data_IF_082341443299
#
_entry.id   IF_082341443299
#
_cell.length_a   1.000
_cell.length_b   1.000
_cell.length_c   1.000
_cell.angle_alpha   90.00
_cell.angle_beta   90.00
_cell.angle_gamma   90.00
#
_symmetry.space_group_name_H-M   'P 1'
#
loop_
_entity.id
_entity.type
_entity.pdbx_description
1 polymer ?
#
# COMPACT_ATOMS: atom_id res chain seq x y z
N UNK A 1 14.36 -3.06 13.58
CA UNK A 1 14.27 -2.44 12.73
C UNK A 1 13.03 -2.48 11.96
N UNK A 2 12.68 -1.02 11.54
CA UNK A 2 11.51 -0.50 10.71
C UNK A 2 11.41 -1.38 9.15
N UNK A 3 10.31 -1.51 8.60
CA UNK A 3 10.34 -1.84 7.27
C UNK A 3 11.08 -0.93 6.44
N UNK A 4 11.33 -0.91 4.98
CA UNK A 4 11.65 0.33 4.30
C UNK A 4 10.61 0.54 3.47
N UNK A 5 10.58 1.87 2.88
CA UNK A 5 9.76 1.65 1.59
C UNK A 5 9.48 0.73 0.45
N UNK A 6 11.19 0.48 0.04
CA UNK A 6 11.08 -1.55 -0.78
C UNK A 6 10.41 -2.15 -0.35
N UNK A 7 10.63 -2.32 0.73
CA UNK A 7 9.70 -3.77 1.77
C UNK A 7 8.28 -3.98 1.81
N UNK A 8 7.88 -2.59 2.08
CA UNK A 8 6.58 -2.28 1.88
C UNK A 8 6.11 -2.74 0.53
N UNK A 9 6.34 -2.36 -0.12
CA UNK A 9 6.28 -1.89 -1.88
C UNK A 9 6.55 -3.58 -2.37
N UNK A 10 7.20 -4.38 -1.96
CA UNK A 10 7.22 -5.64 -1.96
C UNK A 10 6.05 -6.50 -1.25
N UNK A 11 5.83 -6.70 0.02
CA UNK A 11 4.35 -7.24 0.65
C UNK A 11 3.05 -7.31 0.42
N UNK A 12 2.83 -5.63 0.13
CA UNK A 12 1.51 -5.58 0.01
C UNK A 12 0.96 -6.43 -1.62
N UNK A 13 1.74 -5.98 -2.38
CA UNK A 13 1.13 -7.13 -3.79
C UNK A 13 1.34 -8.85 -3.25
N UNK A 14 2.15 -8.60 -2.15
CA UNK A 14 1.80 -10.46 -2.13
C UNK A 14 0.97 -10.88 -1.00
N UNK A 15 0.81 -10.13 -0.10
CA UNK A 15 -0.61 -10.12 0.86
C UNK A 15 -1.99 -10.50 0.12
N UNK A 16 -2.39 -9.59 -1.43
CA UNK A 16 -2.98 -10.01 -2.30
C UNK A 16 -2.99 -11.05 -2.93
N UNK A 17 -1.73 -11.64 -3.83
CA UNK A 17 -1.58 -12.50 -3.73
C UNK A 17 -2.17 -13.88 -3.08
N UNK A 18 -1.42 -14.07 -1.90
CA UNK A 18 -2.22 -15.19 -1.05
C UNK A 18 -3.26 -14.51 -0.58
N UNK A 19 -4.38 -13.86 -0.39
CA UNK A 19 -5.90 -13.46 -0.39
C UNK A 19 -6.51 -13.85 -1.55
N UNK A 20 -6.00 -13.71 -2.93
CA UNK A 20 -6.57 -14.60 -3.15
C UNK A 20 -6.18 -15.99 -3.50
N UNK A 21 -5.08 -16.86 -3.61
CA UNK A 21 -4.96 -17.91 -3.86
C UNK A 21 -5.05 -19.23 -2.75
N UNK A 22 -5.32 -18.37 -1.15
CA UNK A 22 -5.65 -18.76 -0.33
C UNK A 22 -7.43 -19.20 0.63
N UNK A 23 -7.61 -17.58 -0.10
CA UNK A 23 -9.24 -17.56 0.77
C UNK A 23 -9.86 -16.68 -0.63
N UNK A 24 -10.43 -17.66 -1.28
CA UNK A 24 -11.25 -17.51 -2.93
C UNK A 24 -12.46 -16.90 -3.01
N UNK A 25 -12.57 -16.97 -1.51
CA UNK A 25 -14.23 -16.59 -1.51
C UNK A 25 -14.13 -15.31 -0.53
N UNK A 26 -13.18 -14.40 -0.72
CA UNK A 26 -13.00 -13.17 -0.26
C UNK A 26 -12.99 -11.61 -1.31
N UNK A 27 -14.40 -11.80 -1.72
CA UNK A 27 -15.12 -10.87 -2.98
C UNK A 27 -14.08 -9.35 -2.99
N UNK A 28 -14.20 -8.75 -1.67
CA UNK A 28 -13.11 -7.87 -1.63
C UNK A 28 -12.35 -7.56 -0.29
N UNK A 29 -10.87 -6.61 -0.83
CA UNK A 29 -10.03 -6.78 -0.45
C UNK A 29 -9.55 -5.15 -0.30
N UNK A 30 -9.29 -4.20 0.90
CA UNK A 30 -8.81 -3.05 0.93
C UNK A 30 -7.76 -3.08 1.84
N UNK A 31 -6.97 -1.76 1.14
CA UNK A 31 -5.78 -1.42 2.16
C UNK A 31 -5.87 -0.06 2.76
N UNK A 32 -5.70 0.06 4.08
CA UNK A 32 -5.98 1.37 4.51
C UNK A 32 -4.95 2.44 4.01
N UNK A 33 -5.29 3.23 4.35
CA UNK A 33 -4.32 4.62 4.14
C UNK A 33 -3.91 4.58 2.47
N UNK A 34 -4.98 5.39 1.62
CA UNK A 34 -4.06 5.84 0.24
C UNK A 34 -3.70 7.45 0.66
N UNK A 35 -4.00 8.24 2.01
CA UNK A 35 -3.46 9.24 1.53
C UNK A 35 -4.11 10.14 2.58
N UNK A 36 -3.49 11.39 3.25
CA UNK A 36 -4.08 12.22 4.43
C UNK A 36 -4.26 13.73 3.20
N UNK A 37 -4.70 14.37 4.08
CA UNK A 37 -4.73 15.89 3.77
C UNK A 37 -3.62 16.77 3.79
N UNK A 38 -2.97 16.70 4.70
CA UNK A 38 -2.08 17.40 5.11
C UNK A 38 -0.57 16.18 5.36
N UNK A 39 0.73 16.59 5.47
CA UNK A 39 1.69 16.10 5.54
C UNK A 39 2.11 16.46 7.53
N UNK A 40 0.88 16.68 7.89
CA UNK A 40 1.48 16.77 9.75
C UNK A 40 1.75 15.54 10.57
N UNK A 41 2.02 14.56 10.03
CA UNK A 41 1.66 13.47 10.15
C UNK A 41 3.36 12.80 10.53
N UNK A 42 3.51 13.01 9.53
CA UNK A 42 5.16 13.47 8.73
C UNK A 42 5.84 14.58 9.14
N UNK A 43 5.44 15.31 9.58
CA UNK A 43 5.90 16.38 10.36
C UNK A 43 6.20 16.01 12.09
N UNK A 44 5.39 15.72 12.48
CA UNK A 44 5.25 15.08 13.73
C UNK A 44 5.87 13.57 14.09
N UNK A 45 6.48 12.69 13.04
CA UNK A 45 6.91 11.86 13.01
C UNK A 45 6.34 10.51 13.54
N UNK A 46 4.83 10.34 13.58
CA UNK A 46 3.96 9.86 13.28
C UNK A 46 4.55 8.54 12.87
N UNK A 47 4.09 7.18 13.45
CA UNK A 47 4.54 6.36 12.51
C UNK A 47 3.48 5.62 11.52
N UNK A 48 2.02 6.30 12.03
CA UNK A 48 1.37 6.18 10.86
C UNK A 48 1.48 6.39 10.03
N UNK A 49 2.35 7.43 9.24
CA UNK A 49 2.84 8.49 8.26
C UNK A 49 3.23 6.94 7.28
N UNK A 50 3.77 6.35 7.81
CA UNK A 50 4.75 5.11 6.79
C UNK A 50 3.92 4.23 6.13
N UNK A 51 2.59 4.61 6.46
CA UNK A 51 1.92 3.41 6.23
C UNK A 51 0.92 4.37 4.31
N UNK A 52 0.83 5.52 4.32
CA UNK A 52 0.73 5.96 3.51
C UNK A 52 0.79 5.22 1.84
N UNK A 53 -0.08 5.23 0.67
CA UNK A 53 0.31 4.91 -0.76
C UNK A 53 0.61 5.77 -1.31
N UNK A 54 -0.01 7.58 -0.86
CA UNK A 54 0.51 8.74 -1.76
C UNK A 54 0.30 9.89 -0.24
N UNK A 55 1.66 10.59 -0.86
CA UNK A 55 1.80 11.63 0.10
C UNK A 55 0.44 12.98 -0.33
N UNK A 56 0.19 13.61 0.34
CA UNK A 56 -0.67 14.91 0.14
C UNK A 56 -1.03 15.19 -1.19
N UNK A 57 -0.09 15.62 -2.02
CA UNK A 57 -0.32 16.21 -3.15
C UNK A 57 -0.20 15.19 -3.94
N UNK A 58 -0.60 14.05 -3.24
CA UNK A 58 -0.71 12.66 -4.56
C UNK A 58 0.65 12.00 -5.14
N UNK A 59 1.36 12.40 -4.85
CA UNK A 59 2.85 12.17 -5.12
C UNK A 59 3.24 10.79 -4.45
N UNK A 60 3.38 9.64 -5.74
CA UNK A 60 3.19 7.94 -5.47
C UNK A 60 4.64 7.63 -4.47
N UNK A 61 4.13 6.76 -3.42
CA UNK A 61 5.00 6.28 -2.59
C UNK A 61 5.54 5.05 -3.85
N UNK A 62 6.32 4.36 -3.41
CA UNK A 62 7.17 2.96 -3.88
C UNK A 62 5.51 1.70 -4.08
N UNK A 63 5.13 1.78 -2.55
CA UNK A 63 3.67 0.88 -2.50
C UNK A 63 2.89 1.33 -3.81
N UNK A 64 2.57 2.30 -3.94
CA UNK A 64 1.08 2.38 -5.05
C UNK A 64 1.46 2.70 -6.11
N UNK A 65 2.87 2.52 -6.91
CA UNK A 65 3.62 1.84 -7.88
C UNK A 65 3.35 0.36 -8.11
N UNK A 66 3.61 -0.47 -7.21
CA UNK A 66 3.77 -1.88 -7.24
C UNK A 66 2.44 -2.21 -7.08
N UNK A 67 1.81 -1.51 -6.83
CA UNK A 67 -0.05 -1.85 -6.10
C UNK A 67 -0.25 -2.27 -8.02
N UNK A 68 -0.26 -0.65 -8.19
CA UNK A 68 -0.68 -0.23 -9.97
C UNK A 68 -0.36 -1.48 -11.05
N UNK A 69 1.09 -1.71 -10.76
CA UNK A 69 1.66 -3.14 -11.43
C UNK A 69 1.00 -4.31 -11.40
N UNK A 70 0.63 -4.62 -10.05
CA UNK A 70 0.24 -5.59 -9.25
C UNK A 70 -0.81 -5.94 -10.19
N UNK A 71 -1.88 -5.13 -9.79
CA UNK A 71 -3.57 -5.48 -10.00
C UNK A 71 -3.97 -4.85 -12.00
N UNK A 72 -2.61 -4.56 -12.78
CA UNK A 72 -2.62 -4.39 -14.02
C UNK A 72 -2.42 -6.14 -14.53
N UNK A 73 -1.68 -6.28 -13.88
CA UNK A 73 -0.77 -8.29 -14.51
C UNK A 73 -2.17 -9.10 -13.95
N UNK A 74 -3.45 -8.70 -13.02
CA UNK A 74 -4.27 -9.83 -12.63
C UNK A 74 -5.27 -9.87 -13.89
N UNK A 75 -5.66 -11.28 -13.78
CA UNK A 75 -6.34 -11.36 -15.10
C UNK A 75 -7.79 -11.54 -14.41
N UNK A 76 -8.79 -11.05 -15.18
CA UNK A 76 -10.69 -11.06 -14.72
C UNK A 76 -11.13 -12.36 -14.68
#
# INVERSE_FOLDING_TARGET
MAVSLEQQARYLPLAYQRVMDEWPWIGVANTWYLKRATDLWEQNRQPEAYFRLLSPDFTPQPVYESMREFTAGVEK
#
